data_IF_898689051527
#
_entry.id   IF_898689051527
#
_cell.length_a   1.000
_cell.length_b   1.000
_cell.length_c   1.000
_cell.angle_alpha   90.00
_cell.angle_beta   90.00
_cell.angle_gamma   90.00
#
_symmetry.space_group_name_H-M   'P 1'
#
loop_
_entity.id
_entity.type
_entity.pdbx_description
1 polymer ?
#
# COMPACT_ATOMS: atom_id res chain seq x y z
N UNK A 1 -53.02 35.26 26.85
CA UNK A 1 -53.01 33.60 26.69
C UNK A 1 -51.65 33.54 26.96
N UNK A 2 -51.40 32.40 28.13
CA UNK A 2 -50.58 31.61 28.72
C UNK A 2 -50.94 30.17 28.58
N UNK A 3 -50.15 29.32 28.41
CA UNK A 3 -49.05 28.71 29.18
C UNK A 3 -47.89 28.14 28.29
N UNK A 4 -46.43 27.54 28.63
CA UNK A 4 -46.05 26.65 29.60
C UNK A 4 -44.87 26.75 29.91
N UNK A 5 -44.66 27.48 30.96
CA UNK A 5 -43.78 26.42 32.05
C UNK A 5 -43.26 24.94 31.78
N UNK A 6 -41.98 24.40 32.02
CA UNK A 6 -40.97 25.21 33.42
C UNK A 6 -39.29 24.76 33.26
N UNK A 7 -38.86 25.55 33.99
CA UNK A 7 -38.28 25.65 35.58
C UNK A 7 -37.70 24.17 35.45
N UNK A 8 -36.53 24.10 36.12
CA UNK A 8 -35.77 24.38 37.30
C UNK A 8 -34.40 24.06 37.59
N UNK A 9 -33.61 25.03 37.72
CA UNK A 9 -32.16 25.01 38.34
C UNK A 9 -30.81 24.07 38.50
N UNK A 10 -29.74 24.73 38.63
CA UNK A 10 -28.86 24.11 38.86
C UNK A 10 -28.54 23.26 40.27
N UNK A 11 -27.61 22.89 40.00
CA UNK A 11 -26.72 22.80 41.16
C UNK A 11 -25.02 22.88 40.87
N UNK A 12 -24.51 23.39 41.87
CA UNK A 12 -22.97 23.42 41.30
C UNK A 12 -22.22 22.74 42.63
N UNK A 13 -20.51 23.00 42.67
CA UNK A 13 -19.74 22.67 43.31
C UNK A 13 -18.95 21.26 43.50
N UNK A 14 -17.43 21.17 43.07
CA UNK A 14 -16.16 21.19 43.32
C UNK A 14 -15.89 20.88 44.70
N UNK A 15 -15.14 19.94 44.92
CA UNK A 15 -13.87 19.66 45.76
C UNK A 15 -12.98 18.79 45.43
N UNK A 16 -12.45 18.97 44.79
CA UNK A 16 -10.73 19.02 45.90
C UNK A 16 -9.40 18.06 45.77
N UNK A 17 -8.24 18.39 46.05
CA UNK A 17 -6.74 17.59 45.55
C UNK A 17 -6.67 16.92 46.58
N UNK A 18 -6.04 15.84 46.70
CA UNK A 18 -5.37 15.12 47.22
C UNK A 18 -4.26 14.11 46.79
N UNK A 19 -3.17 14.33 47.10
CA UNK A 19 -1.87 13.25 47.02
C UNK A 19 -1.92 12.96 48.65
N UNK A 20 -1.67 11.31 48.26
CA UNK A 20 -1.55 10.64 49.68
C UNK A 20 -2.26 9.35 49.89
N UNK A 21 -1.18 8.00 49.44
CA UNK A 21 -0.71 6.68 49.92
C UNK A 21 -2.13 5.48 49.48
N UNK A 22 -1.02 5.20 49.11
CA UNK A 22 -1.69 2.99 48.53
C UNK A 22 -2.75 2.50 49.17
N UNK A 23 -4.02 2.13 48.22
CA UNK A 23 -4.97 0.99 49.03
C UNK A 23 -5.01 0.49 47.93
N UNK A 24 -4.25 -1.18 47.92
CA UNK A 24 -4.39 -1.97 47.28
C UNK A 24 -5.82 -2.74 46.70
N UNK A 25 -6.60 -2.55 46.23
CA UNK A 25 -7.86 -2.79 45.82
C UNK A 25 -7.10 -3.78 44.59
N UNK A 26 -7.21 -4.80 44.75
CA UNK A 26 -7.67 -6.02 43.67
C UNK A 26 -9.02 -6.26 43.45
N UNK A 27 -8.96 -5.15 42.03
CA UNK A 27 -10.06 -5.96 41.00
C UNK A 27 -9.52 -6.58 40.01
N UNK A 28 -9.62 -7.33 39.58
CA UNK A 28 -9.46 -8.75 38.64
C UNK A 28 -10.40 -8.26 37.55
N UNK A 29 -9.72 -8.23 36.45
CA UNK A 29 -10.71 -7.91 35.22
C UNK A 29 -10.86 -6.93 34.67
N UNK A 30 -9.69 -6.02 34.14
CA UNK A 30 -9.75 -5.95 32.27
C UNK A 30 -8.69 -6.00 32.15
N UNK A 31 -8.04 -6.83 31.17
CA UNK A 31 -6.57 -6.95 30.76
C UNK A 31 -7.04 -5.84 29.62
N UNK A 32 -6.22 -4.57 29.69
CA UNK A 32 -5.95 -3.27 28.87
C UNK A 32 -5.56 -4.52 27.53
N UNK A 33 -6.76 -4.24 26.77
CA UNK A 33 -6.15 -5.25 25.18
C UNK A 33 -5.18 -4.61 25.09
N UNK A 34 -4.46 -5.38 24.85
CA UNK A 34 -3.36 -4.94 23.42
C UNK A 34 -4.32 -4.79 22.04
N UNK A 35 -3.92 -2.82 21.53
CA UNK A 35 -4.47 -2.87 20.52
C UNK A 35 -3.78 -3.45 19.83
N UNK A 36 -3.84 -4.79 19.13
CA UNK A 36 -2.80 -5.20 18.24
C UNK A 36 -3.31 -4.25 16.94
N UNK A 37 -2.54 -3.58 16.76
CA UNK A 37 -2.17 -2.71 15.39
C UNK A 37 -1.64 -3.70 14.88
N UNK A 38 -2.72 -4.70 14.10
CA UNK A 38 -2.61 -5.30 12.94
C UNK A 38 -2.02 -5.04 11.58
N UNK A 39 -0.03 -4.77 12.08
CA UNK A 39 0.12 -4.02 10.88
C UNK A 39 -0.35 -4.76 9.01
N UNK A 40 -0.92 -4.24 8.33
CA UNK A 40 -1.24 -4.35 7.32
C UNK A 40 -0.86 -5.04 6.55
N UNK A 41 0.91 -5.26 6.47
CA UNK A 41 2.05 -6.01 6.61
C UNK A 41 2.07 -7.73 6.57
N UNK A 42 0.62 -7.98 7.45
CA UNK A 42 0.21 -9.52 8.26
C UNK A 42 -0.12 -10.15 7.08
N UNK A 43 0.24 -11.43 6.44
CA UNK A 43 0.05 -12.00 5.34
C UNK A 43 -1.48 -12.43 5.72
N UNK A 44 -2.57 -12.42 6.42
CA UNK A 44 -3.75 -12.70 6.78
C UNK A 44 -4.81 -11.58 6.02
N UNK A 45 -4.12 -10.48 6.04
CA UNK A 45 -4.80 -9.13 5.33
C UNK A 45 -4.86 -9.25 3.58
N UNK A 46 -3.62 -9.46 3.20
CA UNK A 46 -3.77 -10.44 1.55
C UNK A 46 -4.36 -11.40 1.27
N UNK A 47 -5.17 -12.44 2.15
CA UNK A 47 -5.88 -13.45 1.78
C UNK A 47 -7.47 -13.34 2.25
N UNK A 48 -7.50 -11.95 3.27
CA UNK A 48 -8.77 -11.02 2.82
C UNK A 48 -9.18 -10.04 1.74
N UNK A 49 -7.98 -9.89 0.82
CA UNK A 49 -8.17 -9.47 -0.65
C UNK A 49 -8.33 -10.29 -1.46
N UNK A 50 -8.66 -12.02 -1.30
CA UNK A 50 -8.84 -12.74 -2.13
C UNK A 50 -7.00 -13.08 -2.87
N UNK A 51 -5.80 -12.57 -2.11
CA UNK A 51 -5.02 -13.41 -2.90
C UNK A 51 -4.43 -14.38 -2.59
N UNK A 52 -4.63 -15.24 -3.66
CA UNK A 52 -4.24 -16.30 -3.25
C UNK A 52 -2.92 -17.46 -4.14
N UNK A 53 -2.28 -18.04 -3.60
CA UNK A 53 -1.06 -18.50 -4.85
C UNK A 53 0.16 -17.51 -4.07
N UNK A 54 0.25 -16.64 -3.29
CA UNK A 54 1.39 -16.10 -2.67
C UNK A 54 1.86 -16.45 -1.34
N UNK A 55 3.14 -17.55 -1.24
CA UNK A 55 3.91 -17.59 -0.03
C UNK A 55 3.75 -16.57 1.12
N UNK A 56 3.14 -16.57 2.21
CA UNK A 56 3.47 -15.83 3.43
C UNK A 56 4.86 -14.99 3.57
N UNK A 57 6.00 -15.51 3.53
CA UNK A 57 6.61 -14.70 3.20
C UNK A 57 7.42 -13.86 2.31
N UNK A 58 6.80 -14.21 1.15
CA UNK A 58 6.64 -13.51 0.05
C UNK A 58 5.95 -11.94 0.22
N UNK A 59 4.13 -12.19 0.74
CA UNK A 59 3.61 -11.14 1.25
C UNK A 59 4.15 -10.16 1.73
N UNK A 60 4.72 -11.06 2.97
CA UNK A 60 5.48 -9.74 4.08
C UNK A 60 6.68 -9.11 3.37
N UNK A 61 7.22 -9.82 2.16
CA UNK A 61 8.16 -9.00 1.81
C UNK A 61 7.92 -8.10 0.77
N UNK A 62 6.63 -8.54 -0.25
CA UNK A 62 6.13 -7.23 -0.46
C UNK A 62 5.76 -5.92 -0.14
N UNK A 63 5.33 -6.32 0.90
CA UNK A 63 4.92 -5.61 1.97
C UNK A 63 6.05 -4.29 2.66
N UNK A 64 7.10 -5.10 3.62
CA UNK A 64 7.85 -4.28 4.12
C UNK A 64 8.22 -3.25 2.72
N UNK A 65 8.92 -3.68 1.43
CA UNK A 65 9.75 -3.22 0.87
C UNK A 65 8.35 -2.17 0.20
N UNK A 66 7.35 -2.32 -0.27
CA UNK A 66 6.78 -1.34 -0.48
C UNK A 66 6.85 0.06 0.50
N UNK A 67 6.59 -0.64 1.87
CA UNK A 67 6.21 0.51 2.88
C UNK A 67 7.81 1.25 3.02
N UNK A 68 8.92 0.43 2.88
CA UNK A 68 9.86 1.12 2.66
C UNK A 68 10.70 2.24 1.35
N UNK A 69 9.90 2.01 0.76
CA UNK A 69 9.56 2.64 -0.65
C UNK A 69 8.60 4.32 -0.62
N UNK A 70 7.61 3.91 0.02
CA UNK A 70 6.41 4.81 0.17
C UNK A 70 6.84 6.14 1.28
N UNK A 71 7.58 5.26 2.90
CA UNK A 71 7.83 5.89 3.87
C UNK A 71 6.69 5.48 4.41
N UNK A 72 5.39 4.98 4.58
CA UNK A 72 3.93 4.66 5.13
C UNK A 72 3.30 3.38 4.26
N UNK A 73 2.73 2.81 5.50
CA UNK A 73 1.79 1.19 4.88
C UNK A 73 1.30 1.69 3.83
N UNK A 74 1.34 0.93 2.81
CA UNK A 74 0.37 0.92 1.80
C UNK A 74 -1.13 0.22 2.10
N UNK A 75 -2.28 0.64 1.42
CA UNK A 75 -3.47 0.25 1.78
C UNK A 75 -3.64 -1.31 1.13
N UNK A 76 -4.79 -2.02 1.65
CA UNK A 76 -4.22 -3.47 1.23
C UNK A 76 -4.73 -3.64 -0.07
N UNK A 77 -5.81 -2.73 -0.95
CA UNK A 77 -5.81 -2.40 -2.30
C UNK A 77 -4.84 -2.66 -3.29
N UNK A 78 -4.04 -2.10 -2.94
CA UNK A 78 -2.42 -1.54 -3.50
C UNK A 78 -1.38 -3.01 -3.14
N UNK A 79 -1.58 -3.64 -2.00
CA UNK A 79 -0.40 -4.24 -1.51
C UNK A 79 -1.43 -5.81 -2.22
N UNK A 80 -2.51 -5.59 -2.27
CA UNK A 80 -3.13 -6.97 -3.05
C UNK A 80 -2.82 -6.94 -4.58
N UNK A 81 -3.28 -5.70 -5.43
CA UNK A 81 -2.55 -5.33 -6.90
C UNK A 81 -0.63 -5.85 -7.29
N UNK A 82 0.12 -5.45 -6.29
CA UNK A 82 0.99 -6.02 -6.29
C UNK A 82 1.40 -7.08 -6.28
N UNK A 83 1.06 -8.00 -5.51
CA UNK A 83 0.93 -9.80 -4.70
C UNK A 83 0.18 -10.37 -6.19
N UNK A 84 -0.72 -9.78 -6.53
CA UNK A 84 -1.78 -10.44 -7.81
C UNK A 84 -0.75 -10.51 -8.93
N UNK A 85 -0.10 -9.14 -9.21
CA UNK A 85 1.30 -8.59 -10.22
C UNK A 85 2.39 -9.90 -9.91
N UNK A 86 2.80 -10.14 -8.81
CA UNK A 86 4.64 -10.60 -8.68
C UNK A 86 3.32 -12.09 -8.97
N UNK A 87 2.49 -12.55 -8.63
CA UNK A 87 2.12 -13.81 -8.49
C UNK A 87 1.49 -14.28 -10.10
N UNK A 88 1.03 -13.32 -11.18
CA UNK A 88 0.60 -13.40 -12.11
C UNK A 88 1.61 -13.57 -13.44
N UNK A 89 2.88 -12.72 -13.07
CA UNK A 89 4.36 -12.89 -13.97
C UNK A 89 4.91 -14.48 -13.57
N UNK A 90 5.21 -14.77 -11.93
CA UNK A 90 5.62 -16.17 -11.57
C UNK A 90 4.64 -16.74 -12.43
N UNK A 91 3.63 -17.27 -13.07
CA UNK A 91 2.75 -18.30 -12.63
C UNK A 91 2.33 -18.51 -14.42
N UNK A 92 2.61 -17.04 -15.39
CA UNK A 92 2.21 -17.07 -16.80
C UNK A 92 3.47 -17.04 -17.34
N UNK A 93 4.63 -16.64 -16.80
CA UNK A 93 5.91 -16.14 -17.48
C UNK A 93 7.50 -16.86 -17.14
N UNK A 94 7.36 -17.22 -15.44
CA UNK A 94 8.54 -18.57 -15.06
C UNK A 94 9.28 -17.05 -14.31
N UNK A 95 9.07 -16.30 -13.75
CA UNK A 95 9.87 -14.62 -13.20
C UNK A 95 10.28 -15.66 -12.12
N UNK A 96 11.76 -15.61 -11.99
CA UNK A 96 12.40 -15.92 -10.86
C UNK A 96 13.04 -14.99 -9.82
N UNK A 97 12.91 -13.89 -9.98
CA UNK A 97 13.05 -12.54 -9.46
C UNK A 97 12.21 -13.06 -7.60
N UNK A 98 13.23 -12.25 -6.59
CA UNK A 98 12.54 -12.60 -5.58
C UNK A 98 11.15 -11.66 -5.46
N UNK A 99 10.50 -11.44 -4.04
CA UNK A 99 9.56 -10.80 -4.05
C UNK A 99 9.84 -9.07 -3.73
N UNK A 100 11.06 -9.42 -3.00
CA UNK A 100 12.00 -8.13 -2.79
C UNK A 100 12.32 -7.22 -4.11
N UNK A 101 12.84 -7.67 -4.80
CA UNK A 101 13.38 -8.00 -6.40
C UNK A 101 12.16 -7.31 -7.04
N UNK A 102 11.42 -7.64 -7.17
CA UNK A 102 10.35 -7.73 -8.03
C UNK A 102 9.48 -6.62 -7.44
N UNK A 103 9.62 -6.04 -5.87
CA UNK A 103 8.76 -5.14 -5.64
C UNK A 103 9.42 -3.83 -5.74
N UNK A 104 10.55 -3.96 -5.61
CA UNK A 104 11.93 -2.57 -5.82
C UNK A 104 11.65 -2.59 -7.54
N UNK A 105 11.77 -3.33 -8.02
CA UNK A 105 11.72 -2.56 -9.66
C UNK A 105 9.88 -2.23 -9.99
N UNK A 106 9.19 -2.51 -9.33
CA UNK A 106 8.14 -1.95 -9.94
C UNK A 106 7.47 -0.71 -9.14
N UNK A 107 8.27 -0.47 -8.29
CA UNK A 107 8.11 0.93 -7.09
C UNK A 107 9.35 1.67 -7.84
N UNK A 108 9.98 1.64 -8.26
CA UNK A 108 10.83 1.92 -9.01
C UNK A 108 10.22 2.86 -10.52
N UNK A 109 9.45 2.31 -10.98
CA UNK A 109 8.44 2.98 -12.05
C UNK A 109 7.58 4.22 -10.98
N UNK A 110 6.72 3.77 -10.25
CA UNK A 110 6.40 4.71 -9.31
C UNK A 110 7.28 5.59 -9.43
N UNK A 111 8.45 5.66 -8.59
CA UNK A 111 9.18 6.67 -8.13
C UNK A 111 9.19 7.74 -9.62
N UNK A 112 9.91 6.50 -10.82
CA UNK A 112 10.07 7.62 -11.65
C UNK A 112 8.92 8.67 -11.91
N UNK A 113 7.45 7.89 -12.34
CA UNK A 113 6.25 9.09 -11.84
C UNK A 113 6.38 10.34 -10.74
N UNK A 114 6.92 9.91 -10.07
CA UNK A 114 7.01 10.99 -8.87
C UNK A 114 5.78 10.54 -8.08
N UNK A 115 5.19 9.34 -7.80
CA UNK A 115 3.89 9.14 -7.18
C UNK A 115 4.11 8.04 -6.11
N UNK A 116 5.18 8.44 -5.58
CA UNK A 116 5.25 7.70 -4.01
C UNK A 116 4.74 8.09 -2.97
N UNK A 117 4.67 9.31 -3.14
CA UNK A 117 3.42 10.26 -2.10
C UNK A 117 2.16 10.61 -2.75
N UNK A 118 1.63 10.17 -3.91
CA UNK A 118 0.69 10.57 -3.99
C UNK A 118 -0.41 9.06 -3.59
N UNK A 119 -1.94 9.51 -3.99
CA UNK A 119 -3.12 8.26 -3.55
C UNK A 119 -2.52 7.07 -3.98
N UNK A 120 -2.96 6.16 -3.10
CA UNK A 120 -2.47 4.36 -3.84
C UNK A 120 -2.91 4.21 -5.10
N UNK A 121 -4.46 4.72 -5.49
CA UNK A 121 -4.89 4.71 -6.84
C UNK A 121 -4.18 5.14 -7.71
N UNK A 122 -3.26 6.14 -7.63
CA UNK A 122 -2.30 6.44 -8.87
C UNK A 122 -1.12 5.47 -9.10
N UNK A 123 -1.15 5.30 -7.90
CA UNK A 123 0.33 4.13 -8.27
C UNK A 123 -0.45 2.87 -8.47
N UNK A 124 -1.65 2.56 -7.97
CA UNK A 124 -2.29 0.82 -8.77
C UNK A 124 -2.28 1.39 -10.07
N UNK A 125 -3.18 2.28 -10.45
CA UNK A 125 -3.03 2.56 -11.91
C UNK A 125 -1.77 2.60 -13.09
N UNK A 126 -0.49 3.10 -12.26
CA UNK A 126 0.68 3.06 -12.84
C UNK A 126 1.14 1.37 -12.64
N UNK A 127 0.86 0.42 -11.59
CA UNK A 127 1.50 -0.80 -11.84
C UNK A 127 0.69 -1.90 -12.53
N UNK A 128 -1.00 -1.29 -12.67
CA UNK A 128 -0.92 -1.93 -13.59
C UNK A 128 -1.34 -1.66 -15.35
N UNK A 129 -0.84 -0.26 -15.55
CA UNK A 129 0.07 -0.44 -17.20
C UNK A 129 1.29 -1.51 -17.43
N UNK A 130 2.36 -0.78 -16.02
CA UNK A 130 3.50 -1.66 -16.31
C UNK A 130 3.02 -3.09 -16.32
N UNK A 131 2.21 -3.74 -15.78
CA UNK A 131 1.76 -5.45 -15.81
C UNK A 131 0.97 -5.42 -17.15
N UNK A 132 0.23 -4.67 -18.41
CA UNK A 132 0.27 -4.80 -19.11
C UNK A 132 0.91 -4.42 -20.04
N UNK A 133 2.06 -3.98 -20.16
CA UNK A 133 3.45 -3.33 -20.67
C UNK A 133 4.36 -4.67 -20.64
N UNK A 134 4.49 -5.20 -19.48
CA UNK A 134 5.16 -6.78 -19.88
C UNK A 134 4.27 -8.11 -20.26
N UNK A 135 3.06 -8.46 -19.73
CA UNK A 135 2.28 -8.59 -20.43
C UNK A 135 1.74 -9.19 -21.74
N UNK A 136 1.76 -8.12 -22.39
CA UNK A 136 1.50 -7.41 -24.27
C UNK A 136 3.11 -7.62 -24.94
N UNK A 137 3.97 -7.40 -23.87
CA UNK A 137 5.56 -8.14 -24.52
C UNK A 137 5.38 -9.37 -24.15
N UNK A 138 4.79 -10.11 -23.75
CA UNK A 138 5.45 -11.65 -23.58
C UNK A 138 6.85 -11.79 -22.71
N UNK A 139 7.01 -10.61 -21.91
CA UNK A 139 7.92 -10.41 -20.82
C UNK A 139 9.39 -9.88 -21.20
N UNK A 140 9.44 -9.61 -22.44
CA UNK A 140 9.91 -8.74 -23.40
C UNK A 140 10.62 -7.40 -22.74
N UNK A 141 9.78 -6.64 -22.40
CA UNK A 141 9.66 -5.34 -21.90
C UNK A 141 9.49 -5.64 -20.23
N UNK A 142 10.59 -6.01 -19.39
CA UNK A 142 11.12 -6.09 -18.49
C UNK A 142 10.30 -4.73 -17.45
N UNK A 143 10.41 -4.30 -16.21
CA UNK A 143 9.72 -3.54 -15.50
C UNK A 143 10.91 -2.56 -15.15
N UNK A 144 12.54 -3.35 -15.31
CA UNK A 144 13.42 -2.18 -15.27
C UNK A 144 13.46 -1.83 -16.56
N UNK A 145 13.38 -2.49 -17.82
CA UNK A 145 13.12 -1.35 -19.27
C UNK A 145 12.10 -0.21 -18.70
N UNK A 146 11.14 -0.22 -18.36
CA UNK A 146 9.98 0.87 -18.26
C UNK A 146 10.43 1.67 -17.40
N UNK A 147 10.99 1.29 -15.90
CA UNK A 147 11.69 2.10 -15.11
C UNK A 147 12.58 2.77 -15.68
N UNK A 148 13.19 2.35 -16.59
CA UNK A 148 14.72 2.85 -17.28
C UNK A 148 14.59 4.20 -18.11
N UNK A 149 13.13 3.97 -19.20
CA UNK A 149 13.08 4.57 -20.47
C UNK A 149 12.25 5.76 -19.46
N UNK A 150 11.09 5.65 -18.21
CA UNK A 150 10.91 6.60 -17.17
C UNK A 150 11.72 7.68 -16.88
N UNK A 151 13.15 7.13 -16.30
CA UNK A 151 14.38 8.18 -15.98
C UNK A 151 14.76 8.75 -16.81
N UNK A 152 14.62 8.29 -18.29
CA UNK A 152 15.40 8.90 -19.48
C UNK A 152 14.81 10.15 -19.54
N UNK A 153 13.48 9.79 -19.22
CA UNK A 153 12.28 11.17 -19.76
C UNK A 153 12.35 12.36 -18.83
N UNK A 154 13.37 11.98 -17.42
CA UNK A 154 13.53 13.00 -16.45
C UNK A 154 12.05 13.31 -16.05
N UNK A 155 12.16 14.87 -15.86
CA UNK A 155 10.70 15.79 -15.33
C UNK A 155 9.38 14.98 -15.60
N UNK A 156 9.15 14.69 -17.18
CA UNK A 156 8.70 14.92 -18.11
C UNK A 156 7.92 13.30 -17.22
N UNK A 157 8.07 12.37 -17.14
CA UNK A 157 7.58 11.02 -16.43
C UNK A 157 6.50 11.43 -15.57
N UNK A 158 6.79 12.57 -14.70
CA UNK A 158 5.48 12.74 -13.96
C UNK A 158 4.18 13.33 -14.66
N UNK A 159 4.23 13.44 -16.02
CA UNK A 159 3.35 13.74 -16.84
C UNK A 159 2.87 13.06 -18.05
N UNK A 160 3.62 12.38 -18.29
CA UNK A 160 3.49 11.34 -19.62
C UNK A 160 1.74 10.41 -18.69
N UNK A 161 0.50 10.33 -19.61
CA UNK A 161 -0.18 9.85 -19.86
C UNK A 161 -0.19 8.18 -19.72
N UNK A 162 -0.86 7.28 -19.22
CA UNK A 162 -1.06 5.82 -19.52
C UNK A 162 -0.45 5.75 -21.00
N UNK A 163 -0.98 6.03 -21.77
CA UNK A 163 -1.09 5.65 -23.38
C UNK A 163 0.26 5.98 -23.87
N UNK A 164 0.59 7.25 -23.28
CA UNK A 164 2.02 7.18 -23.53
C UNK A 164 3.21 6.66 -23.06
N UNK A 165 2.78 5.38 -22.22
CA UNK A 165 3.47 4.61 -21.27
C UNK A 165 3.32 3.47 -22.46
N UNK A 166 2.03 2.98 -22.38
CA UNK A 166 1.94 1.81 -23.41
C UNK A 166 2.90 2.01 -24.89
N UNK A 167 2.47 3.58 -25.38
CA UNK A 167 3.73 3.95 -26.48
C UNK A 167 5.31 3.70 -26.60
N UNK A 168 5.42 3.77 -25.06
CA UNK A 168 6.79 3.75 -25.00
C UNK A 168 7.23 2.19 -24.62
N UNK A 169 5.98 1.47 -24.39
CA UNK A 169 7.15 0.28 -23.88
C UNK A 169 6.69 -0.64 -25.00
N UNK A 170 5.65 -0.31 -26.43
CA UNK A 170 5.98 -0.77 -27.64
C UNK A 170 7.01 -0.08 -28.41
N UNK A 171 7.92 0.71 -28.51
CA UNK A 171 9.28 1.61 -28.34
C UNK A 171 10.01 0.35 -28.33
N UNK A 172 10.41 0.23 -27.03
CA UNK A 172 11.17 -0.62 -26.26
C UNK A 172 11.04 -2.26 -26.90
N UNK A 173 9.94 -2.54 -26.88
CA UNK A 173 9.64 -4.18 -27.65
C UNK A 173 9.98 -4.24 -29.02
N UNK A 174 10.06 -3.37 -30.02
CA UNK A 174 10.53 -3.13 -30.90
C UNK A 174 12.36 -3.27 -31.43
N UNK A 175 12.49 -1.93 -30.35
CA UNK A 175 14.42 -2.27 -30.25
C UNK A 175 15.23 -3.93 -29.93
N UNK A 176 13.89 -4.16 -28.50
CA UNK A 176 14.85 -5.37 -27.98
C UNK A 176 14.58 -6.60 -29.13
N UNK A 177 14.90 -6.64 -30.08
CA UNK A 177 14.48 -7.36 -31.60
C UNK A 177 14.77 -9.13 -30.96
#
# INVERSE_FOLDING_TARGET
>A
MYPNLVAVSAFLLLLLAGCGKEVVTEVRGVSASEVVSTSICEHKNALQEGVTGISSQDAEFVCRAMNAKLGREPSPQLLATMQKFLFGLRANYGMRDSAKDFTEQAMAIVEARRQLERADADIIQTLNVAAKCYSGSDGRVSLVDIASALHASGDAAATISEDGIYSMCATIKVMKK
#
